data_IF_872520911167
#
_entry.id   IF_872520911167
#
_cell.length_a   1.000
_cell.length_b   1.000
_cell.length_c   1.000
_cell.angle_alpha   90.00
_cell.angle_beta   90.00
_cell.angle_gamma   90.00
#
_symmetry.space_group_name_H-M   'P 1'
#
loop_
_entity.id
_entity.type
_entity.pdbx_description
1 polymer ?
#
# COMPACT_ATOMS: atom_id res chain seq x y z
N UNK A 1 23.96 -8.93 30.32
CA UNK A 1 22.05 -8.49 30.40
C UNK A 1 21.58 -7.28 30.42
N UNK A 2 22.10 -6.31 30.46
CA UNK A 2 21.80 -5.11 30.09
C UNK A 2 21.98 -4.69 28.60
N UNK A 3 22.59 -5.07 27.81
CA UNK A 3 22.90 -4.63 26.11
C UNK A 3 21.94 -5.56 25.54
N UNK A 4 21.56 -6.70 26.29
CA UNK A 4 20.61 -8.09 25.27
C UNK A 4 19.43 -7.29 25.63
N UNK A 5 19.08 -6.58 26.46
CA UNK A 5 17.77 -6.12 26.72
C UNK A 5 17.28 -4.65 25.65
N UNK A 6 18.66 -4.07 25.57
CA UNK A 6 18.33 -2.67 24.64
C UNK A 6 18.34 -3.40 23.17
N UNK A 7 19.04 -4.45 22.95
CA UNK A 7 18.68 -5.23 21.66
C UNK A 7 17.72 -5.56 21.58
N UNK A 8 16.84 -6.34 22.05
CA UNK A 8 15.80 -6.40 22.28
C UNK A 8 14.59 -5.81 22.44
N UNK A 9 14.62 -4.40 23.24
CA UNK A 9 13.59 -3.50 22.43
C UNK A 9 14.09 -2.72 21.25
N UNK A 10 15.13 -2.71 21.02
CA UNK A 10 15.06 -1.97 19.61
C UNK A 10 14.55 -2.32 18.54
N UNK A 11 14.52 -4.26 18.73
CA UNK A 11 14.36 -4.86 17.47
C UNK A 11 12.91 -4.76 17.97
N UNK A 12 12.13 -5.10 19.09
CA UNK A 12 10.77 -5.08 18.77
C UNK A 12 10.20 -3.67 18.12
N UNK A 13 10.77 -2.30 18.89
CA UNK A 13 10.40 -0.99 18.20
C UNK A 13 10.65 -1.34 16.80
N UNK A 14 11.51 -1.76 16.00
CA UNK A 14 11.54 -1.94 14.96
C UNK A 14 10.83 -2.64 14.01
N UNK A 15 10.51 -3.79 15.04
CA UNK A 15 9.03 -4.40 14.28
C UNK A 15 7.87 -3.95 14.26
N UNK A 16 7.47 -3.24 15.33
CA UNK A 16 5.98 -2.20 16.00
C UNK A 16 5.97 -1.22 14.66
N UNK A 17 6.79 -0.26 14.27
CA UNK A 17 7.52 0.80 12.84
C UNK A 17 6.97 0.30 11.76
N UNK A 18 7.46 -1.15 11.49
CA UNK A 18 7.72 -1.72 10.36
C UNK A 18 5.93 -2.34 9.94
N UNK A 19 5.26 -3.08 11.33
CA UNK A 19 3.81 -3.49 11.03
C UNK A 19 3.56 -2.42 10.93
N UNK A 20 3.09 -1.45 11.49
CA UNK A 20 2.45 0.27 11.17
C UNK A 20 2.24 0.60 9.73
N UNK A 21 3.94 0.71 9.31
CA UNK A 21 4.04 1.22 8.16
C UNK A 21 3.28 -0.18 7.15
N UNK A 22 3.57 -1.43 7.32
CA UNK A 22 3.16 -2.03 6.32
C UNK A 22 1.70 -2.13 6.00
N UNK A 23 0.83 -2.22 7.39
CA UNK A 23 -0.26 -1.80 7.14
C UNK A 23 -0.93 -0.49 6.62
N UNK A 24 -0.68 0.93 6.70
CA UNK A 24 -0.70 1.80 6.00
C UNK A 24 -0.28 2.11 4.85
N UNK A 25 0.73 1.17 4.02
CA UNK A 25 0.69 0.41 2.61
C UNK A 25 -0.45 0.10 2.33
N UNK A 26 -1.17 -0.21 2.56
CA UNK A 26 -2.30 -1.84 1.94
C UNK A 26 -3.60 -0.47 1.95
N UNK A 27 -3.87 0.74 2.52
CA UNK A 27 -4.93 1.46 2.18
C UNK A 27 -4.52 1.82 0.90
N UNK A 28 -4.91 0.66 0.16
CA UNK A 28 -5.64 1.17 -1.37
C UNK A 28 -6.78 1.72 -0.89
N UNK A 29 -7.14 3.18 -0.72
CA UNK A 29 -8.50 3.63 -0.74
C UNK A 29 -8.03 4.59 -1.34
N UNK A 30 -8.89 4.38 -2.55
CA UNK A 30 -9.32 5.54 -3.76
C UNK A 30 -9.05 7.21 -3.57
N UNK A 31 -8.19 7.53 -3.82
CA UNK A 31 -8.04 9.28 -3.21
C UNK A 31 -9.85 10.24 -4.12
N UNK A 32 -10.17 10.85 -3.64
CA UNK A 32 -11.56 11.48 -3.23
C UNK A 32 -11.38 12.45 -4.82
N UNK A 33 -12.68 12.07 -5.99
CA UNK A 33 -12.48 12.86 -7.17
C UNK A 33 -11.87 11.71 -8.26
N UNK A 34 -10.64 10.37 -8.00
CA UNK A 34 -11.31 9.63 -8.98
C UNK A 34 -12.13 8.47 -9.87
N UNK A 35 -12.78 8.74 -10.79
CA UNK A 35 -13.34 7.92 -11.32
C UNK A 35 -12.79 6.66 -11.39
N UNK A 36 -13.92 5.65 -11.90
CA UNK A 36 -13.85 4.39 -11.78
C UNK A 36 -13.56 4.28 -13.39
N UNK A 37 -12.84 3.64 -13.69
CA UNK A 37 -12.74 3.11 -15.08
C UNK A 37 -12.16 1.94 -15.84
N UNK A 38 -12.84 0.98 -17.39
CA UNK A 38 -13.19 -0.16 -17.18
C UNK A 38 -11.81 -0.43 -17.50
N UNK A 39 -10.15 0.34 -17.46
CA UNK A 39 -9.15 -0.71 -17.57
C UNK A 39 -8.27 -1.15 -16.27
N UNK A 40 -8.43 -2.25 -16.59
CA UNK A 40 -7.89 -3.46 -15.62
C UNK A 40 -6.45 -4.40 -16.59
N UNK A 41 -5.34 -4.71 -15.43
CA UNK A 41 -4.48 -5.32 -15.80
C UNK A 41 -4.40 -6.46 -15.05
N UNK A 42 -3.20 -7.43 -15.22
CA UNK A 42 -2.92 -8.05 -14.01
C UNK A 42 -1.88 -8.17 -14.79
N UNK A 43 -0.59 -8.12 -13.15
CA UNK A 43 0.62 -7.66 -13.14
C UNK A 43 1.49 -8.74 -12.99
N UNK A 44 2.12 -8.87 -13.87
CA UNK A 44 2.50 -10.70 -14.31
C UNK A 44 3.80 -10.92 -13.27
N UNK A 45 4.38 -10.08 -12.97
CA UNK A 45 5.53 -10.06 -11.34
C UNK A 45 4.91 -10.55 -10.08
N UNK A 46 3.81 -9.90 -9.77
CA UNK A 46 2.79 -9.85 -8.60
C UNK A 46 1.58 -10.68 -8.45
N UNK A 47 1.34 -11.10 -9.57
CA UNK A 47 -0.33 -11.59 -10.19
C UNK A 47 -1.49 -10.75 -9.71
N UNK A 48 -1.31 -9.81 -9.12
CA UNK A 48 -2.23 -9.16 -8.43
C UNK A 48 -3.01 -8.04 -9.85
N UNK A 49 -4.73 -8.01 -9.53
CA UNK A 49 -5.25 -7.09 -10.35
C UNK A 49 -4.98 -6.01 -9.84
N UNK A 50 -4.57 -4.87 -11.16
CA UNK A 50 -4.32 -3.67 -11.02
C UNK A 50 -5.94 -2.67 -11.80
N UNK A 51 -6.63 -1.91 -11.51
CA UNK A 51 -7.45 -1.27 -12.36
C UNK A 51 -7.03 0.49 -11.88
N UNK A 52 -7.02 0.77 -13.30
CA UNK A 52 -6.69 2.30 -13.33
C UNK A 52 -8.56 2.87 -13.02
N UNK A 53 -7.97 4.17 -12.17
CA UNK A 53 -8.95 5.37 -11.88
C UNK A 53 -8.18 6.15 -12.74
N UNK A 54 -9.25 7.42 -13.00
CA UNK A 54 -8.82 8.76 -13.58
C UNK A 54 -9.73 9.96 -12.71
N UNK A 55 -8.35 10.84 -12.94
CA UNK A 55 -8.86 12.18 -12.47
C UNK A 55 -9.59 13.00 -13.32
N UNK A 56 -10.69 13.53 -13.49
CA UNK A 56 -11.01 14.60 -14.80
C UNK A 56 -10.67 16.20 -14.52
N UNK A 57 -10.26 16.42 -12.86
CA UNK A 57 -9.87 17.69 -12.78
C UNK A 57 -8.38 18.11 -12.60
N UNK A 58 -7.48 17.03 -13.17
CA UNK A 58 -6.08 17.24 -13.05
C UNK A 58 -5.83 16.26 -14.44
N UNK A 59 -6.65 15.51 -14.85
CA UNK A 59 -6.25 14.30 -15.80
C UNK A 59 -4.78 13.42 -15.02
N UNK A 60 -5.05 13.33 -13.74
CA UNK A 60 -4.17 11.98 -13.53
C UNK A 60 -4.68 10.74 -13.24
N UNK A 61 -3.91 9.89 -13.75
CA UNK A 61 -4.02 8.25 -13.21
C UNK A 61 -3.69 7.42 -12.12
N UNK A 62 -4.64 6.82 -11.18
CA UNK A 62 -4.14 6.19 -10.32
C UNK A 62 -4.60 5.09 -10.08
N UNK A 63 -3.70 3.96 -10.22
CA UNK A 63 -3.67 2.37 -10.22
C UNK A 63 -3.79 1.62 -8.81
N UNK A 64 -4.78 1.35 -8.67
CA UNK A 64 -5.63 0.57 -7.06
C UNK A 64 -5.50 -1.10 -7.83
N UNK A 65 -4.53 -1.76 -6.89
CA UNK A 65 -4.70 -2.94 -6.60
C UNK A 65 -6.45 -3.48 -6.01
N UNK A 66 -6.73 -4.00 -6.97
CA UNK A 66 -8.68 -4.52 -6.68
C UNK A 66 -7.70 -6.28 -6.18
N UNK A 67 -8.68 -5.69 -4.34
CA UNK A 67 -8.64 -7.37 -3.72
C UNK A 67 -9.66 -8.33 -4.53
N UNK A 68 -9.15 -9.76 -4.98
CA UNK A 68 -10.04 -10.79 -4.72
C UNK A 68 -11.56 -10.81 -4.26
#
# INVERSE_FOLDING_TARGET
MILLIILAAIALLSWFIFDKRFKMSNNNEIPNGYEKTEESFIDPINKKRYRVYYNAADGSRYYYEEPE
#
